data_IF_032018340782
#
_entry.id   IF_032018340782
#
_cell.length_a   1.000
_cell.length_b   1.000
_cell.length_c   1.000
_cell.angle_alpha   90.00
_cell.angle_beta   90.00
_cell.angle_gamma   90.00
#
_symmetry.space_group_name_H-M   'P 1'
#
loop_
_entity.id
_entity.type
_entity.pdbx_description
1 polymer ?
#
# COMPACT_ATOMS: atom_id res chain seq x y z
N UNK A 1 0.74 1.34 -30.98
CA UNK A 1 1.34 1.35 -30.95
C UNK A 1 1.51 1.43 -30.20
N UNK A 2 1.46 0.94 -30.10
CA UNK A 2 1.88 1.07 -29.08
C UNK A 2 2.39 1.09 -28.68
N UNK A 3 2.48 0.56 -28.37
CA UNK A 3 2.63 0.81 -27.96
C UNK A 3 2.63 0.55 -27.35
N UNK A 4 2.49 0.26 -27.32
CA UNK A 4 2.14 -0.14 -26.40
C UNK A 4 2.30 -0.58 -25.89
N UNK A 5 1.82 -0.50 -25.58
CA UNK A 5 1.82 -1.12 -25.13
C UNK A 5 1.86 -1.45 -24.94
N UNK A 6 2.04 -2.21 -24.41
CA UNK A 6 2.23 -2.32 -23.79
C UNK A 6 2.71 -2.39 -23.28
N UNK A 7 2.71 -2.90 -23.06
CA UNK A 7 3.69 -2.76 -22.45
C UNK A 7 3.44 -2.11 -21.15
N UNK A 8 3.16 -2.00 -20.72
CA UNK A 8 3.10 -1.74 -20.28
C UNK A 8 3.68 -1.85 -19.13
N UNK A 9 3.84 -2.53 -18.99
CA UNK A 9 4.23 -3.28 -17.77
C UNK A 9 4.07 -2.51 -16.78
N UNK A 10 4.19 -2.78 -16.34
CA UNK A 10 3.97 -2.61 -15.45
C UNK A 10 4.07 -1.85 -14.94
N UNK A 11 4.64 -1.75 -15.02
CA UNK A 11 5.20 -0.76 -14.89
C UNK A 11 4.51 -0.56 -13.94
N UNK A 12 3.82 -0.52 -13.70
CA UNK A 12 2.62 -0.27 -12.90
C UNK A 12 2.77 1.28 -12.91
N UNK A 13 2.65 1.89 -13.98
CA UNK A 13 2.58 3.08 -13.68
C UNK A 13 1.30 3.62 -13.45
N UNK A 14 1.38 4.17 -12.54
CA UNK A 14 0.12 4.51 -12.73
C UNK A 14 -0.80 6.08 -13.90
N UNK A 15 -1.92 5.71 -13.99
CA UNK A 15 -2.36 6.51 -15.24
C UNK A 15 -2.36 7.91 -15.33
N UNK A 16 -1.61 8.69 -16.00
CA UNK A 16 -1.13 9.89 -16.06
C UNK A 16 -2.39 11.15 -16.43
N UNK A 17 -3.35 11.02 -15.80
CA UNK A 17 -4.48 11.79 -16.18
C UNK A 17 -4.38 12.96 -15.61
N UNK A 18 -3.59 14.44 -15.72
CA UNK A 18 -3.66 15.03 -14.54
C UNK A 18 -4.48 15.96 -13.50
N UNK A 19 -5.48 15.46 -14.44
CA UNK A 19 -6.64 15.76 -13.26
C UNK A 19 -7.04 15.01 -12.05
N UNK A 20 -6.56 13.54 -12.11
CA UNK A 20 -6.50 12.70 -11.27
C UNK A 20 -5.72 11.72 -10.97
N UNK A 21 -4.43 12.61 -11.06
CA UNK A 21 -3.09 12.22 -10.35
C UNK A 21 -3.12 12.06 -9.29
N UNK A 22 -4.04 12.50 -7.99
CA UNK A 22 -3.99 12.77 -6.85
C UNK A 22 -5.14 11.47 -6.06
N UNK A 23 -5.66 10.31 -6.99
CA UNK A 23 -6.51 9.23 -7.45
C UNK A 23 -5.40 8.31 -7.86
N UNK A 24 -4.40 8.33 -8.28
CA UNK A 24 -3.71 6.90 -8.78
C UNK A 24 -3.37 5.83 -7.52
N UNK A 25 -4.34 4.50 -7.94
CA UNK A 25 -4.11 3.77 -7.45
C UNK A 25 -2.99 2.99 -7.26
N UNK A 26 -2.39 2.65 -6.35
CA UNK A 26 -0.83 1.55 -6.63
C UNK A 26 -1.41 0.23 -5.41
N UNK A 27 -0.54 -0.70 -6.13
CA UNK A 27 -1.34 -1.97 -6.02
C UNK A 27 -0.08 -2.74 -5.34
N UNK A 28 -0.02 -4.30 -4.83
CA UNK A 28 1.09 -4.74 -4.31
C UNK A 28 1.19 -5.94 -3.43
N UNK A 29 2.02 -6.53 -3.55
CA UNK A 29 1.38 -7.90 -2.39
C UNK A 29 2.92 -7.76 -1.43
N UNK A 30 2.66 -8.37 -0.53
CA UNK A 30 3.57 -8.12 1.27
C UNK A 30 3.07 -9.12 2.05
N UNK A 31 3.77 -9.69 2.65
CA UNK A 31 3.90 -10.10 4.00
C UNK A 31 3.27 -9.53 5.03
N UNK A 32 2.49 -10.62 5.73
CA UNK A 32 1.92 -9.86 7.13
C UNK A 32 3.26 -9.77 8.03
N UNK A 33 3.63 -8.76 8.85
CA UNK A 33 4.55 -8.88 9.38
C UNK A 33 4.33 -8.36 10.95
N UNK A 34 4.66 -9.09 11.94
CA UNK A 34 4.16 -8.82 13.47
C UNK A 34 5.19 -7.95 13.74
N UNK A 35 4.71 -6.90 14.89
CA UNK A 35 5.59 -6.13 15.32
C UNK A 35 6.15 -5.75 16.55
N UNK A 36 6.73 -6.65 17.04
CA UNK A 36 7.33 -6.95 17.47
C UNK A 36 6.79 -8.30 18.83
N UNK A 37 6.28 -8.01 19.77
CA UNK A 37 5.78 -9.01 20.45
C UNK A 37 4.62 -8.42 20.47
N UNK A 38 3.63 -7.47 20.23
CA UNK A 38 2.75 -6.89 19.95
C UNK A 38 1.63 -7.68 19.29
N UNK A 39 0.18 -7.72 19.61
CA UNK A 39 -0.84 -8.26 18.42
C UNK A 39 -1.09 -6.98 17.56
N UNK A 40 -0.17 -6.89 17.04
CA UNK A 40 -0.29 -5.78 16.14
C UNK A 40 0.46 -6.21 14.55
N UNK A 41 0.01 -5.65 13.43
CA UNK A 41 1.01 -6.24 12.27
C UNK A 41 0.80 -5.00 10.97
N UNK A 42 1.98 -5.07 10.57
CA UNK A 42 2.11 -3.72 9.18
C UNK A 42 2.79 -4.66 7.87
N UNK A 43 2.51 -4.32 7.03
CA UNK A 43 3.32 -4.49 5.54
C UNK A 43 4.36 -3.32 5.19
N UNK A 44 5.19 -4.02 4.37
CA UNK A 44 6.04 -3.14 3.96
C UNK A 44 5.46 -2.63 2.56
N UNK A 45 5.72 -0.93 2.05
CA UNK A 45 5.28 -0.20 0.82
C UNK A 45 6.60 -0.45 0.37
N UNK A 46 6.70 -1.31 -0.78
CA UNK A 46 7.78 -0.91 -1.55
C UNK A 46 8.09 0.46 -2.59
N UNK A 47 6.80 1.13 -2.24
CA UNK A 47 7.20 2.84 -2.84
C UNK A 47 8.08 3.39 -1.95
N UNK A 48 8.92 4.51 -2.67
CA UNK A 48 9.30 5.91 -2.10
C UNK A 48 8.58 6.64 -2.00
N UNK A 49 7.73 6.67 -0.67
CA UNK A 49 6.44 7.50 -0.55
C UNK A 49 6.81 9.24 -0.86
N UNK A 50 8.16 9.27 -0.17
CA UNK A 50 8.22 10.76 -0.23
C UNK A 50 8.95 11.43 -1.28
N UNK A 51 9.65 10.52 -2.34
CA UNK A 51 9.53 11.15 -3.48
C UNK A 51 8.41 10.90 -4.52
N UNK A 52 7.38 9.83 -4.49
CA UNK A 52 6.13 9.51 -4.67
C UNK A 52 4.98 11.01 -4.76
N UNK A 53 5.29 11.21 -3.31
CA UNK A 53 4.27 12.40 -2.71
C UNK A 53 4.79 13.52 -2.10
N UNK A 54 6.14 13.56 -2.08
CA UNK A 54 6.71 14.85 -1.25
C UNK A 54 6.15 14.56 0.37
N UNK A 55 5.97 13.83 0.53
CA UNK A 55 5.79 13.85 2.35
C UNK A 55 6.00 12.49 3.19
N UNK A 56 6.56 12.20 4.15
CA UNK A 56 7.00 11.21 5.09
C UNK A 56 5.69 10.67 5.58
N UNK A 57 4.92 11.12 5.73
CA UNK A 57 3.50 10.35 6.08
C UNK A 57 2.26 10.55 4.99
N UNK A 58 1.28 9.10 4.75
CA UNK A 58 0.86 9.66 3.53
C UNK A 58 -0.56 9.28 3.86
N UNK A 59 -1.82 10.01 4.11
CA UNK A 59 -2.95 9.43 4.76
C UNK A 59 -3.62 8.40 3.18
N UNK A 60 -4.20 7.74 3.74
CA UNK A 60 -4.45 6.61 2.27
C UNK A 60 -5.64 5.92 2.47
N UNK A 61 -6.53 5.74 1.51
CA UNK A 61 -7.40 4.94 1.53
C UNK A 61 -7.11 3.97 0.70
N UNK A 62 -7.03 2.48 1.79
CA UNK A 62 -6.29 0.92 1.16
C UNK A 62 -7.07 -0.05 1.40
N UNK A 63 -6.44 -0.98 0.33
CA UNK A 63 -7.53 -2.07 0.53
C UNK A 63 -6.12 -3.13 0.95
N UNK A 64 -6.77 -4.43 2.22
CA UNK A 64 -6.20 -5.57 1.61
C UNK A 64 -7.24 -6.71 1.55
N UNK A 65 -6.98 -7.60 0.84
CA UNK A 65 -7.49 -8.55 0.09
C UNK A 65 -8.96 -7.94 -0.05
N UNK A 66 -8.99 -6.67 -1.29
CA UNK A 66 -10.43 -6.20 -0.89
C UNK A 66 -11.04 -5.66 0.15
N UNK A 67 -10.85 -5.87 0.95
CA UNK A 67 -11.02 -4.51 2.76
C UNK A 67 -10.96 -3.53 2.73
N UNK A 68 -11.27 -2.94 2.38
CA UNK A 68 -11.19 -0.90 2.76
C UNK A 68 -11.28 -0.60 4.38
N UNK A 69 -9.75 -0.16 4.06
CA UNK A 69 -9.53 0.58 5.32
C UNK A 69 -8.61 1.97 5.12
N UNK A 70 -8.87 3.04 5.97
CA UNK A 70 -8.43 4.02 5.69
C UNK A 70 -7.47 3.77 6.99
N UNK A 71 -6.24 4.84 6.82
CA UNK A 71 -5.10 4.64 7.45
C UNK A 71 -4.23 5.35 6.90
N UNK A 72 -2.74 5.31 7.15
CA UNK A 72 -1.55 6.10 6.93
C UNK A 72 -0.47 5.29 6.82
N UNK A 73 0.47 5.72 5.86
CA UNK A 73 1.58 4.69 5.50
C UNK A 73 2.56 5.84 5.90
N UNK A 74 3.60 5.28 6.97
CA UNK A 74 4.64 6.03 8.10
C UNK A 74 5.73 5.26 7.36
N UNK A 75 6.58 6.08 8.31
CA UNK A 75 7.92 5.42 8.18
C UNK A 75 8.72 5.62 10.10
N UNK A 76 8.40 5.00 10.44
CA UNK A 76 8.45 4.45 12.15
C UNK A 76 9.77 3.38 12.29
N UNK A 77 11.09 4.15 11.91
CA UNK A 77 12.35 3.32 12.56
C UNK A 77 12.81 2.23 11.48
N UNK A 78 11.81 2.02 10.38
CA UNK A 78 12.09 1.29 9.65
C UNK A 78 12.89 1.64 8.34
N UNK A 79 13.56 0.65 7.48
CA UNK A 79 14.48 1.00 6.05
C UNK A 79 13.23 1.67 5.03
N UNK A 80 12.04 1.05 5.43
CA UNK A 80 10.96 1.33 4.03
C UNK A 80 9.75 1.92 4.67
N UNK A 81 8.38 2.67 4.07
CA UNK A 81 7.50 2.86 4.55
C UNK A 81 6.51 1.67 4.75
N UNK A 82 5.83 1.70 5.97
CA UNK A 82 4.78 1.06 6.22
C UNK A 82 3.64 1.55 6.43
N UNK A 83 2.56 0.68 6.29
CA UNK A 83 1.39 0.34 6.81
C UNK A 83 0.73 -0.08 7.59
N UNK A 84 0.14 0.05 8.72
CA UNK A 84 -0.51 -1.07 10.02
C UNK A 84 -1.55 -1.94 9.14
N UNK A 85 -1.97 -3.07 9.73
CA UNK A 85 -2.89 -3.62 9.50
C UNK A 85 -3.55 -4.50 10.47
N UNK A 86 -4.48 -3.49 10.72
CA UNK A 86 -5.44 -3.68 11.87
C UNK A 86 -5.96 -5.40 12.44
N UNK A 87 -6.52 -5.69 13.18
CA UNK A 87 -6.63 -6.93 13.94
C UNK A 87 -7.68 -7.24 13.51
N UNK A 88 -8.54 -6.54 13.22
CA UNK A 88 -10.50 -6.54 12.51
C UNK A 88 -10.17 -6.90 11.03
N UNK A 89 -9.12 -6.21 10.36
CA UNK A 89 -8.89 -6.33 9.09
C UNK A 89 -7.99 -7.96 8.72
N UNK A 90 -7.18 -8.17 9.90
CA UNK A 90 -6.98 -9.63 9.44
C UNK A 90 -8.08 -10.58 9.71
N UNK A 91 -8.63 -10.48 10.50
CA UNK A 91 -10.02 -11.64 10.97
C UNK A 91 -10.52 -11.35 9.75
N UNK A 92 -10.92 -10.22 9.07
CA UNK A 92 -11.89 -10.70 7.73
C UNK A 92 -11.25 -10.98 6.45
N UNK A 93 -9.83 -11.23 6.32
CA UNK A 93 -9.14 -11.59 5.42
C UNK A 93 -8.98 -12.80 5.94
N UNK A 94 -8.83 -13.73 7.00
CA UNK A 94 -8.45 -14.95 7.16
C UNK A 94 -7.04 -15.03 7.22
N UNK A 95 -6.17 -13.79 7.76
CA UNK A 95 -4.67 -14.20 7.62
C UNK A 95 -3.92 -13.56 8.54
N UNK A 96 -2.68 -14.06 8.61
CA UNK A 96 -1.94 -13.20 10.56
C UNK A 96 -0.86 -13.36 9.42
N UNK A 97 0.44 -12.89 10.84
CA UNK A 97 1.56 -13.12 10.63
C UNK A 97 2.32 -13.98 10.01
N UNK A 98 3.01 -13.53 8.74
CA UNK A 98 3.88 -14.68 7.90
C UNK A 98 2.60 -14.84 6.51
N UNK A 99 1.53 -14.43 6.45
CA UNK A 99 0.65 -14.76 5.37
C UNK A 99 1.06 -13.58 4.55
N UNK A 100 0.66 -13.85 3.21
CA UNK A 100 0.73 -12.73 2.10
C UNK A 100 -0.89 -12.41 1.71
N UNK A 101 -0.39 -10.76 1.23
CA UNK A 101 -2.02 -9.84 1.36
C UNK A 101 -1.57 -9.57 0.23
N UNK A 102 -2.61 -8.88 -0.17
CA UNK A 102 -2.74 -7.95 -1.63
C UNK A 102 -3.03 -6.81 -1.18
N UNK A 103 -2.50 -5.70 -1.75
CA UNK A 103 -2.76 -4.15 -1.21
C UNK A 103 -2.69 -3.12 -2.41
N UNK A 104 -3.85 -2.53 -1.82
CA UNK A 104 -4.25 -1.23 -2.77
C UNK A 104 -3.63 -0.28 -1.99
N UNK A 105 -3.50 0.82 -2.25
CA UNK A 105 -4.04 2.34 -1.91
C UNK A 105 -4.12 3.43 -2.67
N UNK A 106 -4.52 4.84 -2.32
CA UNK A 106 -4.61 5.55 -2.99
C UNK A 106 -4.74 6.71 -2.25
N UNK A 107 -4.07 8.11 -2.60
CA UNK A 107 -3.86 9.19 -1.44
C UNK A 107 -5.38 9.82 -1.05
N UNK A 108 -5.29 10.01 0.45
CA UNK A 108 -6.81 10.37 1.25
C UNK A 108 -6.97 11.89 1.47
N UNK A 109 -7.37 12.76 0.49
CA UNK A 109 -7.49 13.87 0.47
C UNK A 109 -8.34 14.20 1.34
#
# INVERSE_FOLDING_TARGET
MKDHISSRPMNAKPIENPDVSSNALYEFDAVIIQNKDMDAAYVEVPFDIKALFGKGRLAVHATFDGVPYDGQIVKMGTPCFIIGLRKDIRKQIGKTFGDMVHVTFCERK
#
